data_IF_216577206216
#
_entry.id   IF_216577206216
#
_cell.length_a   1.000
_cell.length_b   1.000
_cell.length_c   1.000
_cell.angle_alpha   90.00
_cell.angle_beta   90.00
_cell.angle_gamma   90.00
#
_symmetry.space_group_name_H-M   'P 1'
#
loop_
_entity.id
_entity.type
_entity.pdbx_description
1 polymer ?
#
# COMPACT_ATOMS: atom_id res chain seq x y z
N UNK A 1 -17.49 28.84 -2.71
CA UNK A 1 -16.29 28.05 -3.30
C UNK A 1 -16.49 26.87 -1.63
N UNK A 2 -16.92 25.83 -2.27
CA UNK A 2 -17.17 24.48 -1.60
C UNK A 2 -15.87 23.85 -1.40
N UNK A 3 -14.47 23.90 -0.89
CA UNK A 3 -13.19 23.46 -0.83
C UNK A 3 -13.72 22.07 0.06
N UNK A 4 -13.65 21.30 -1.34
CA UNK A 4 -13.42 19.38 -1.11
C UNK A 4 -12.56 19.22 0.00
N UNK A 5 -12.69 19.37 1.72
CA UNK A 5 -11.26 18.97 2.26
C UNK A 5 -11.20 17.56 1.78
N UNK A 6 -10.11 16.81 1.22
CA UNK A 6 -9.71 15.59 1.00
C UNK A 6 -9.93 14.98 2.17
N UNK A 7 -10.97 13.49 2.50
CA UNK A 7 -11.28 13.16 3.36
C UNK A 7 -9.88 13.18 4.10
N UNK A 8 -9.44 12.86 5.63
CA UNK A 8 -8.98 12.63 6.34
C UNK A 8 -8.88 11.08 6.36
N UNK A 9 -8.06 10.31 6.26
CA UNK A 9 -7.66 8.71 6.18
C UNK A 9 -7.83 8.38 7.71
N UNK A 10 -8.86 8.01 8.29
CA UNK A 10 -9.09 7.48 9.29
C UNK A 10 -8.45 6.26 9.89
N UNK A 11 -7.95 5.27 8.81
CA UNK A 11 -7.79 3.93 8.74
C UNK A 11 -9.34 3.07 8.40
N UNK A 12 -8.98 2.21 9.72
CA UNK A 12 -10.06 1.60 10.13
C UNK A 12 -11.25 1.83 10.74
N UNK A 13 -10.69 2.41 12.05
CA UNK A 13 -11.26 3.35 12.67
C UNK A 13 -11.40 2.44 14.47
N UNK A 14 -10.55 1.08 14.04
CA UNK A 14 -10.88 0.14 14.77
C UNK A 14 -9.92 1.18 16.10
N UNK A 15 -8.60 1.03 15.88
CA UNK A 15 -7.46 1.28 16.73
C UNK A 15 -6.54 2.81 16.08
N UNK A 16 -6.48 3.27 17.45
CA UNK A 16 -5.56 4.72 18.03
C UNK A 16 -4.55 4.36 16.75
N UNK A 17 -4.24 5.81 15.63
CA UNK A 17 -2.75 5.89 15.10
C UNK A 17 -3.00 4.76 13.99
N UNK A 18 -3.96 4.52 13.08
CA UNK A 18 -4.04 3.21 12.75
C UNK A 18 -3.74 3.99 10.56
N UNK A 19 -3.01 5.44 10.59
CA UNK A 19 -3.36 6.05 9.25
C UNK A 19 -2.55 7.09 9.26
N UNK A 20 -1.60 7.30 9.77
CA UNK A 20 -0.06 8.46 9.93
C UNK A 20 0.03 8.71 8.56
N UNK A 21 0.53 10.21 8.32
CA UNK A 21 1.17 11.36 7.44
C UNK A 21 1.46 10.29 6.20
N UNK A 22 2.15 9.53 5.95
CA UNK A 22 2.92 8.56 5.24
C UNK A 22 1.24 8.08 4.17
N UNK A 23 0.65 7.33 5.13
CA UNK A 23 -0.34 6.32 4.54
C UNK A 23 -1.76 7.62 4.45
N UNK A 24 -2.13 8.46 4.76
CA UNK A 24 -2.53 9.78 4.10
C UNK A 24 -2.50 10.52 3.11
N UNK A 25 -0.81 10.82 2.46
CA UNK A 25 -0.10 10.26 1.40
C UNK A 25 -0.47 9.90 0.31
N UNK A 26 -0.61 8.34 0.04
CA UNK A 26 -1.06 7.49 -0.54
C UNK A 26 -2.30 7.07 -0.41
N UNK A 27 -3.36 7.59 0.11
CA UNK A 27 -4.66 7.96 0.15
C UNK A 27 -5.30 9.20 -1.08
N UNK A 28 -4.49 9.96 -0.93
CA UNK A 28 -4.63 10.71 -1.30
C UNK A 28 -4.44 10.84 -3.07
N UNK A 29 -3.37 10.03 -3.20
CA UNK A 29 -2.90 9.95 -4.66
C UNK A 29 -4.03 9.28 -5.14
N UNK A 30 -4.93 8.34 -5.01
CA UNK A 30 -5.75 7.69 -5.59
C UNK A 30 -7.12 7.35 -5.23
N UNK A 31 -7.96 7.27 -5.80
CA UNK A 31 -9.10 6.59 -5.38
C UNK A 31 -9.14 5.04 -4.55
N UNK A 32 -9.55 4.85 -3.43
CA UNK A 32 -9.29 3.84 -3.23
C UNK A 32 -10.51 3.25 -2.25
N UNK A 33 -10.25 1.76 -2.66
CA UNK A 33 -11.69 0.66 -2.09
C UNK A 33 -11.21 0.11 -0.99
N UNK A 34 -12.06 0.28 0.18
CA UNK A 34 -11.69 -0.94 1.13
C UNK A 34 -12.49 -2.63 0.57
N UNK A 35 -11.81 -3.44 1.11
CA UNK A 35 -11.77 -4.78 -0.06
C UNK A 35 -13.24 -5.33 1.28
N UNK A 36 -14.11 -5.77 0.42
CA UNK A 36 -15.50 -6.58 1.47
C UNK A 36 -15.15 -7.53 2.25
N UNK A 37 -15.20 -7.41 3.45
CA UNK A 37 -14.97 -7.94 4.41
C UNK A 37 -13.51 -8.15 5.14
N UNK A 38 -12.88 -7.27 4.47
CA UNK A 38 -11.41 -7.04 4.80
C UNK A 38 -10.53 -5.66 5.17
N UNK A 39 -11.36 -5.29 6.34
CA UNK A 39 -11.20 -4.50 7.54
C UNK A 39 -9.61 -3.81 7.41
N UNK A 40 -9.40 -2.44 7.34
CA UNK A 40 -8.17 -1.90 6.99
C UNK A 40 -7.32 -2.36 5.81
N UNK A 41 -8.28 -3.08 4.45
CA UNK A 41 -7.41 -3.14 3.19
C UNK A 41 -8.16 -2.50 2.09
N UNK A 42 -7.16 -2.11 1.54
CA UNK A 42 -7.85 -1.22 0.15
C UNK A 42 -7.33 -1.40 -0.72
N UNK A 43 -8.05 -1.28 -2.36
CA UNK A 43 -7.24 -1.60 -3.73
C UNK A 43 -7.77 0.02 -4.17
N UNK A 44 -6.65 -0.01 -5.15
CA UNK A 44 -6.92 1.15 -6.67
C UNK A 44 -8.45 1.05 -7.20
N UNK A 45 -9.24 2.07 -6.71
CA UNK A 45 -10.45 1.68 -7.47
C UNK A 45 -10.31 2.57 -9.17
N UNK A 46 -10.03 1.45 -10.01
CA UNK A 46 -9.91 1.76 -11.52
C UNK A 46 -10.27 0.45 -12.18
N UNK A 47 -10.84 1.04 -14.00
CA UNK A 47 -11.79 0.10 -14.31
C UNK A 47 -10.60 -0.55 -15.46
N UNK A 48 -10.43 -1.87 -15.95
CA UNK A 48 -10.27 -2.36 -17.18
C UNK A 48 -9.81 -1.51 -18.71
N UNK A 49 -11.04 -0.80 -18.92
CA UNK A 49 -11.18 0.22 -19.68
C UNK A 49 -10.62 1.68 -20.00
N UNK A 50 -10.40 2.02 -17.99
CA UNK A 50 -9.96 3.14 -17.61
C UNK A 50 -9.36 3.14 -16.76
N UNK A 51 -7.43 2.40 -17.30
CA UNK A 51 -6.75 2.57 -15.75
C UNK A 51 -6.22 3.67 -14.98
N UNK A 52 -5.94 3.53 -14.24
CA UNK A 52 -5.81 4.15 -13.11
C UNK A 52 -3.78 4.55 -13.59
N UNK A 53 -3.39 5.57 -13.82
CA UNK A 53 -2.72 6.30 -14.46
C UNK A 53 -1.56 7.28 -13.65
N UNK A 54 -0.34 6.97 -13.62
CA UNK A 54 0.41 7.83 -12.91
C UNK A 54 1.71 8.48 -13.86
N UNK A 55 1.83 9.40 -14.41
CA UNK A 55 2.42 10.10 -15.39
C UNK A 55 2.65 9.36 -16.92
N UNK A 56 1.39 8.82 -17.05
CA UNK A 56 0.98 8.39 -18.12
C UNK A 56 0.83 6.87 -17.78
N UNK A 57 1.53 6.43 -17.07
CA UNK A 57 2.11 4.63 -16.96
C UNK A 57 0.78 3.95 -16.40
N UNK A 58 0.43 3.34 -16.18
CA UNK A 58 -0.53 2.15 -15.69
C UNK A 58 -0.25 2.20 -14.64
N UNK A 59 -1.08 2.11 -12.99
CA UNK A 59 -0.78 1.87 -11.83
C UNK A 59 -0.13 0.47 -11.88
N UNK A 60 -0.40 -0.67 -12.55
CA UNK A 60 -0.36 -2.22 -12.25
C UNK A 60 0.89 -2.39 -13.16
N UNK A 61 1.44 -1.66 -13.87
CA UNK A 61 3.06 -1.76 -14.49
C UNK A 61 3.78 -0.78 -13.31
N UNK A 62 3.45 -0.12 -12.23
CA UNK A 62 4.51 0.36 -11.52
C UNK A 62 4.93 -0.02 -10.49
N UNK A 63 6.62 -0.41 -10.36
CA UNK A 63 6.86 -1.54 -8.87
C UNK A 63 6.14 -0.71 -7.76
N UNK A 64 6.42 -1.48 -6.46
CA UNK A 64 5.81 -0.95 -5.73
C UNK A 64 7.18 0.17 -5.03
N UNK A 65 8.09 0.29 -5.18
CA UNK A 65 8.83 1.53 -4.92
C UNK A 65 8.55 2.56 -5.61
N UNK A 66 8.65 2.37 -6.74
CA UNK A 66 8.34 4.32 -7.40
C UNK A 66 6.64 4.07 -7.46
N UNK A 67 5.72 3.53 -6.94
CA UNK A 67 4.81 4.08 -6.78
C UNK A 67 4.31 4.55 -5.40
N UNK A 68 5.46 3.84 -4.26
CA UNK A 68 5.37 4.71 -3.03
C UNK A 68 5.99 5.71 -3.23
N UNK A 69 6.80 5.94 -3.72
CA UNK A 69 7.84 7.04 -4.01
C UNK A 69 7.22 8.22 -4.56
N UNK A 70 5.96 7.90 -6.01
CA UNK A 70 5.21 9.11 -6.96
C UNK A 70 4.69 9.56 -5.62
N UNK A 71 4.05 8.89 -4.38
CA UNK A 71 2.80 9.29 -3.87
C UNK A 71 3.43 9.91 -2.79
N UNK A 72 4.32 9.78 -1.86
CA UNK A 72 5.29 10.50 -0.89
C UNK A 72 6.31 11.82 -1.66
N UNK A 73 6.39 11.89 -2.70
CA UNK A 73 7.09 13.32 -3.83
C UNK A 73 5.97 14.40 -3.46
N UNK A 74 4.77 14.49 -2.97
CA UNK A 74 4.25 15.50 -3.41
C UNK A 74 4.12 16.28 -2.24
N UNK A 75 5.02 16.73 -1.66
CA UNK A 75 5.19 17.49 -0.20
C UNK A 75 6.72 17.92 0.27
N UNK A 76 7.56 17.56 -1.07
CA UNK A 76 9.04 18.42 -1.38
C UNK A 76 9.83 16.61 -0.48
N UNK A 77 10.07 16.93 0.61
CA UNK A 77 10.47 15.28 1.14
C UNK A 77 9.93 14.32 0.85
N UNK A 78 11.16 13.30 -0.01
CA UNK A 78 10.10 11.72 -0.09
C UNK A 78 11.09 11.43 1.10
N UNK A 79 10.28 10.98 2.50
CA UNK A 79 10.93 9.85 3.37
C UNK A 79 11.35 9.03 2.79
N UNK A 80 12.74 8.29 3.50
CA UNK A 80 13.13 6.89 2.89
C UNK A 80 12.51 5.64 3.49
N UNK A 81 12.49 4.87 3.00
CA UNK A 81 11.50 3.48 3.09
C UNK A 81 12.26 2.61 2.46
N UNK A 82 12.13 0.95 2.79
CA UNK A 82 12.65 0.22 2.48
C UNK A 82 11.36 -0.73 1.73
N UNK A 83 11.72 -1.28 0.40
CA UNK A 83 10.72 -2.12 0.04
C UNK A 83 11.40 -3.70 -0.11
N UNK A 84 10.09 -4.07 0.87
CA UNK A 84 10.81 -5.98 1.08
C UNK A 84 10.16 -6.82 0.03
N UNK A 85 11.51 -7.88 -0.62
CA UNK A 85 10.84 -8.44 -2.13
C UNK A 85 10.43 -9.70 -1.58
N UNK A 86 9.39 -10.35 -0.88
CA UNK A 86 9.55 -11.74 -0.06
C UNK A 86 8.48 -12.66 -1.41
N UNK A 87 9.02 -14.26 -0.55
CA UNK A 87 7.95 -15.30 -1.13
C UNK A 87 7.32 -15.55 0.35
N UNK A 88 5.95 -15.75 -0.15
CA UNK A 88 5.26 -16.58 0.75
C UNK A 88 4.64 -17.85 1.04
N UNK A 89 4.82 -18.74 1.84
CA UNK A 89 4.44 -20.04 1.50
C UNK A 89 2.51 -20.19 1.53
N UNK A 90 2.01 -18.86 1.48
CA UNK A 90 0.48 -18.83 1.11
C UNK A 90 0.01 -18.29 -0.08
N UNK A 91 0.85 -18.06 -0.57
CA UNK A 91 0.63 -17.53 -1.90
C UNK A 91 1.81 -17.89 -2.93
N UNK A 92 0.87 -17.96 -3.72
CA UNK A 92 2.30 -18.31 -5.34
C UNK A 92 3.02 -16.97 -6.23
N UNK A 93 2.33 -15.39 -5.66
CA UNK A 93 2.64 -15.09 -6.33
C UNK A 93 3.65 -14.12 -5.48
N UNK A 94 4.99 -13.83 -5.92
CA UNK A 94 5.79 -12.70 -5.07
C UNK A 94 4.90 -11.28 -4.53
N UNK A 95 5.80 -11.19 -3.02
CA UNK A 95 5.02 -9.95 -2.33
C UNK A 95 5.69 -8.92 -1.87
N UNK A 96 5.56 -7.54 -2.27
CA UNK A 96 6.28 -6.56 -1.94
C UNK A 96 5.70 -5.95 -1.07
N UNK A 97 6.79 -5.72 0.02
CA UNK A 97 5.99 -4.97 1.68
C UNK A 97 6.82 -3.70 1.82
N UNK A 98 6.01 -2.80 2.02
CA UNK A 98 6.67 -1.26 2.48
C UNK A 98 6.23 -1.43 3.80
N UNK A 99 6.63 -0.97 4.91
CA UNK A 99 6.32 -0.46 6.55
C UNK A 99 6.71 0.59 6.62
N UNK A 100 5.95 1.14 7.53
CA UNK A 100 5.70 2.53 7.75
C UNK A 100 5.81 2.97 9.03
N UNK A 101 6.71 3.42 9.71
CA UNK A 101 7.09 3.55 11.28
C UNK A 101 7.45 2.49 11.75
N UNK A 102 8.35 2.48 13.22
CA UNK A 102 8.33 1.27 13.51
C UNK A 102 7.49 0.16 14.09
N UNK A 103 8.15 -0.96 13.33
CA UNK A 103 6.90 -1.96 13.23
C UNK A 103 5.79 -2.00 12.79
N UNK A 104 5.89 -1.14 11.62
CA UNK A 104 4.24 -1.08 11.03
C UNK A 104 3.34 -0.48 11.95
N UNK A 105 3.84 0.71 12.70
CA UNK A 105 2.55 0.94 13.17
C UNK A 105 1.95 2.27 12.62
N UNK A 106 2.70 2.27 11.75
CA UNK A 106 2.03 3.62 10.45
C UNK A 106 0.87 2.83 9.27
N UNK A 107 1.23 1.47 9.43
CA UNK A 107 0.32 0.68 8.02
C UNK A 107 1.58 0.59 7.40
N UNK A 108 1.22 0.48 6.16
CA UNK A 108 2.19 0.16 4.57
C UNK A 108 1.39 -0.16 3.79
N UNK A 109 2.50 -0.87 2.16
CA UNK A 109 1.48 -1.22 1.14
C UNK A 109 2.37 -2.59 1.26
N UNK A 110 0.84 -3.43 0.82
CA UNK A 110 1.32 -4.81 0.37
C UNK A 110 1.10 -4.78 -1.25
N UNK A 111 1.85 -5.14 -1.91
CA UNK A 111 2.38 -5.45 -3.37
C UNK A 111 2.13 -6.71 -4.15
N UNK A 112 0.92 -7.64 -4.77
CA UNK A 112 1.33 -8.87 -4.91
C UNK A 112 1.89 -8.87 -6.78
N UNK A 113 2.80 -9.28 -6.81
CA UNK A 113 3.52 -9.29 -8.64
C UNK A 113 2.79 -10.52 -9.42
N UNK A 114 1.64 -10.29 -9.66
CA UNK A 114 1.41 -11.34 -10.59
C UNK A 114 1.88 -11.55 -12.06
N UNK A 115 2.02 -12.46 -12.88
CA UNK A 115 2.36 -13.04 -13.86
C UNK A 115 1.26 -12.86 -15.30
N UNK A 116 1.04 -12.28 -15.77
CA UNK A 116 -0.25 -12.19 -16.63
C UNK A 116 0.74 -12.08 -18.13
N UNK A 117 0.38 -12.90 -18.83
CA UNK A 117 0.52 -12.78 -20.77
C UNK A 117 2.33 -12.57 -20.18
N UNK A 118 2.76 -13.27 -19.90
CA UNK A 118 4.40 -12.44 -19.67
C UNK A 118 4.74 -11.48 -19.51
N UNK A 119 3.81 -10.33 -18.68
CA UNK A 119 4.18 -9.33 -18.41
C UNK A 119 3.82 -9.21 -16.65
N UNK A 120 4.50 -8.48 -15.88
CA UNK A 120 4.57 -8.31 -14.43
C UNK A 120 3.08 -7.58 -14.19
N UNK A 121 2.10 -7.75 -13.09
CA UNK A 121 1.24 -7.03 -13.16
C UNK A 121 1.37 -6.77 -11.52
N UNK A 122 1.52 -5.39 -11.34
CA UNK A 122 1.41 -5.05 -9.46
C UNK A 122 0.06 -4.88 -9.37
N UNK A 123 -0.42 -5.37 -8.03
CA UNK A 123 -1.37 -5.16 -7.05
C UNK A 123 -1.62 -4.60 -6.21
N UNK A 124 -1.34 -3.47 -5.85
CA UNK A 124 -0.79 -2.22 -4.77
C UNK A 124 -2.14 -2.62 -3.82
N UNK A 125 -2.24 -2.72 -2.86
CA UNK A 125 -3.29 -2.90 -1.54
C UNK A 125 -2.36 -2.02 -0.40
N UNK A 126 -3.23 -0.32 -0.22
CA UNK A 126 -3.19 -0.06 0.81
C UNK A 126 -3.68 -0.78 2.47
N UNK A 127 -2.56 -0.53 3.63
CA UNK A 127 -3.09 -1.24 4.29
C UNK A 127 -2.55 -0.47 5.97
N UNK A 128 -3.45 0.01 6.29
CA UNK A 128 -3.39 0.23 7.47
C UNK A 128 -2.49 -0.86 8.73
N UNK A 129 -2.01 -0.41 9.91
CA UNK A 129 -1.36 -0.54 10.71
C UNK A 129 -1.78 -2.19 11.38
N UNK A 130 -3.00 -1.97 11.46
CA UNK A 130 -3.85 -3.12 11.63
C UNK A 130 -4.10 -4.53 10.84
N UNK A 131 -4.61 -3.76 9.66
CA UNK A 131 -4.70 -4.13 8.55
C UNK A 131 -3.32 -5.28 7.95
N UNK A 132 -2.09 -4.30 7.83
CA UNK A 132 -0.68 -4.70 7.61
C UNK A 132 -0.35 -6.15 8.76
N UNK A 133 -0.35 -5.45 9.68
CA UNK A 133 -0.17 -7.09 10.74
C UNK A 133 -1.04 -8.32 10.29
N UNK A 134 -2.55 -8.30 10.92
CA UNK A 134 -3.19 -9.57 10.01
C UNK A 134 -2.99 -10.07 9.00
N UNK A 135 -2.75 -9.11 7.81
CA UNK A 135 -2.32 -10.05 6.34
C UNK A 135 -1.38 -10.42 6.40
N UNK A 136 -0.11 -9.83 6.95
CA UNK A 136 1.68 -10.50 7.21
C UNK A 136 1.68 -11.95 7.85
N UNK A 137 0.38 -11.75 8.77
CA UNK A 137 0.72 -12.68 9.67
C UNK A 137 -0.08 -14.33 9.21
N UNK A 138 -1.11 -13.94 7.83
CA UNK A 138 -1.81 -14.73 7.50
C UNK A 138 -1.11 -15.62 6.25
N UNK A 139 -0.28 -14.43 6.00
CA UNK A 139 1.08 -14.78 4.73
C UNK A 139 1.99 -15.28 5.14
N UNK A 140 2.26 -15.32 6.36
CA UNK A 140 3.16 -15.94 7.27
C UNK A 140 4.41 -15.26 7.18
N UNK A 141 4.79 -13.86 6.65
CA UNK A 141 5.92 -13.07 6.43
C UNK A 141 5.82 -11.84 7.26
N UNK A 142 5.16 -11.86 8.95
CA UNK A 142 5.22 -10.93 9.62
C UNK A 142 6.62 -10.73 10.58
N UNK A 143 7.44 -11.45 9.79
CA UNK A 143 8.94 -11.16 10.28
C UNK A 143 9.44 -9.56 10.08
N UNK A 144 8.73 -8.96 8.82
CA UNK A 144 9.42 -7.93 8.00
C UNK A 144 8.75 -6.86 9.07
N UNK A 145 8.40 -6.89 9.97
CA UNK A 145 7.49 -5.99 10.65
C UNK A 145 9.03 -5.44 11.65
N UNK A 146 9.45 -6.42 12.17
CA UNK A 146 10.57 -6.77 13.17
C UNK A 146 12.58 -6.43 12.73
N UNK A 147 12.10 -5.81 11.09
CA UNK A 147 13.73 -5.89 10.99
C UNK A 147 13.79 -4.71 10.52
N UNK A 148 13.25 -3.66 11.65
CA UNK A 148 13.65 -1.98 11.40
C UNK A 148 14.61 -1.39 11.88
N UNK A 149 15.86 -2.11 12.18
CA UNK A 149 17.06 -2.12 13.12
C UNK A 149 18.09 -3.01 12.29
N UNK A 150 19.07 -1.87 11.67
CA UNK A 150 20.09 -2.18 11.22
C UNK A 150 21.11 -0.73 11.07
#
# INVERSE_FOLDING_TARGET
MDGDEAPTFVGDGNYVGDGGELLQRLWELATWKMIRNCPGRYIIKHKKQHPFLIDGVPVTSIDTGDFVRKALATSGEVPTFIVHDLESPRCIDRVKVVVFGTEGCGGGVITYCKQQDGEVIYVHTLNTASGLRRKLGGLQIDHVLKMTDN
#
